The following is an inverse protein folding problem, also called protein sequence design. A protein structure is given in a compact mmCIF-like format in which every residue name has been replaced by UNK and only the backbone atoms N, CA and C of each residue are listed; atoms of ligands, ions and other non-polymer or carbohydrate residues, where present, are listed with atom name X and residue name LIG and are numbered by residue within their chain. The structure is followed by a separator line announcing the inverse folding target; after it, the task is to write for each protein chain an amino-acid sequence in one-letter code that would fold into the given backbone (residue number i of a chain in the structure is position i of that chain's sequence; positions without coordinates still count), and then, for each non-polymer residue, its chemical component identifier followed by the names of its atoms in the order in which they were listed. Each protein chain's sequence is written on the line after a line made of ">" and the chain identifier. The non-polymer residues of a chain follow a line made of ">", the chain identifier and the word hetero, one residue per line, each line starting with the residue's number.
data_IF_452068745706
#
_entry.id   IF_452068745706
#
_cell.length_a   1.000
_cell.length_b   1.000
_cell.length_c   1.000
_cell.angle_alpha   90.00
_cell.angle_beta   90.00
_cell.angle_gamma   90.00
#
_symmetry.space_group_name_H-M   'P 1'
#
loop_
_entity.id
_entity.type
_entity.pdbx_description
1 polymer ?
#
# COMPACT_ATOMS: atom_id res chain seq x y z
N UNK A 1 -22.83 18.21 37.63
CA UNK A 1 -22.78 17.70 35.80
C UNK A 1 -22.62 16.10 35.66
N UNK A 2 -23.00 15.11 34.72
CA UNK A 2 -22.29 13.59 34.72
C UNK A 2 -21.80 13.18 34.05
N UNK A 3 -21.56 12.50 33.76
CA UNK A 3 -20.25 11.51 32.92
C UNK A 3 -20.04 12.13 31.50
N UNK A 4 -21.38 12.60 31.04
CA UNK A 4 -21.45 12.51 29.70
C UNK A 4 -20.98 14.06 29.25
N UNK A 5 -21.20 15.12 30.32
CA UNK A 5 -21.63 16.64 30.46
C UNK A 5 -19.77 16.59 30.63
N UNK A 6 -19.51 15.84 31.22
CA UNK A 6 -17.86 16.34 31.89
C UNK A 6 -16.80 15.68 30.74
N UNK A 7 -17.54 15.02 29.78
CA UNK A 7 -16.86 14.15 28.54
C UNK A 7 -16.47 15.07 27.37
N UNK A 8 -17.62 15.83 27.59
CA UNK A 8 -18.24 17.16 26.16
C UNK A 8 -17.28 18.20 26.64
N UNK A 9 -17.34 18.88 27.41
CA UNK A 9 -16.87 20.06 28.33
C UNK A 9 -15.19 19.64 28.57
N UNK A 10 -14.72 18.75 29.42
CA UNK A 10 -13.76 18.50 29.92
C UNK A 10 -12.88 17.78 29.80
N UNK A 11 -12.80 16.35 28.96
CA UNK A 11 -12.51 15.15 28.47
C UNK A 11 -11.23 14.89 29.05
N UNK A 12 -10.06 15.71 29.16
CA UNK A 12 -8.74 15.61 29.66
C UNK A 12 -8.98 15.47 31.10
N UNK A 13 -9.64 15.48 32.12
CA UNK A 13 -10.08 14.83 33.35
C UNK A 13 -10.41 13.97 33.24
N UNK A 14 -11.22 12.63 32.03
CA UNK A 14 -11.46 11.39 32.55
C UNK A 14 -10.35 10.70 32.53
N UNK A 15 -10.35 9.59 33.24
CA UNK A 15 -9.74 8.51 33.24
C UNK A 15 -9.60 7.25 31.95
N UNK A 16 -10.86 7.04 31.57
CA UNK A 16 -10.80 6.61 30.27
C UNK A 16 -9.78 7.69 29.30
N UNK A 17 -10.12 8.91 29.18
CA UNK A 17 -8.73 9.47 28.00
C UNK A 17 -7.80 9.35 28.30
N UNK A 18 -7.40 8.93 29.67
CA UNK A 18 -5.74 9.08 30.31
C UNK A 18 -5.28 7.14 29.91
N UNK A 19 -5.90 6.00 29.94
CA UNK A 19 -5.99 4.84 29.70
C UNK A 19 -5.54 5.06 28.27
N UNK A 20 -6.42 5.33 27.35
CA UNK A 20 -6.22 5.09 26.00
C UNK A 20 -5.24 6.33 24.89
N UNK A 21 -5.05 7.27 26.26
CA UNK A 21 -3.10 8.10 25.28
C UNK A 21 -2.53 7.27 26.21
N UNK A 22 -2.43 6.43 27.12
CA UNK A 22 -1.05 5.68 27.05
C UNK A 22 -1.22 4.26 26.08
N UNK A 23 -2.49 3.71 25.71
CA UNK A 23 -2.64 2.60 25.10
C UNK A 23 -2.45 3.28 23.64
N UNK A 24 -2.51 4.45 23.06
CA UNK A 24 -2.29 5.09 21.91
C UNK A 24 -0.52 5.66 21.42
N UNK A 25 -0.58 5.92 22.85
CA UNK A 25 1.41 6.53 22.34
C UNK A 25 2.05 4.86 22.40
N UNK A 26 1.60 4.00 23.65
CA UNK A 26 2.29 2.58 23.38
C UNK A 26 2.41 1.88 22.23
N UNK A 27 1.30 2.01 22.04
CA UNK A 27 0.73 0.82 20.27
C UNK A 27 1.26 1.88 19.42
N UNK A 28 1.46 3.00 19.17
CA UNK A 28 2.62 3.83 18.28
C UNK A 28 3.48 3.78 18.12
N UNK A 29 4.54 3.52 19.38
CA UNK A 29 6.04 3.15 19.64
C UNK A 29 6.29 1.54 18.82
N UNK A 30 5.37 0.85 19.16
CA UNK A 30 5.01 -0.99 19.47
C UNK A 30 5.38 -1.21 17.96
N UNK A 31 4.51 -0.42 17.36
CA UNK A 31 3.91 -0.43 15.86
C UNK A 31 4.69 0.41 14.98
N UNK A 32 5.11 1.04 15.08
CA UNK A 32 6.24 2.46 14.42
C UNK A 32 6.88 2.02 13.26
N UNK A 33 7.55 1.16 13.90
CA UNK A 33 8.77 0.90 12.10
C UNK A 33 7.42 -0.49 11.38
N UNK A 34 7.12 -1.07 11.86
CA UNK A 34 5.53 -1.30 10.97
C UNK A 34 4.96 -1.17 10.04
N UNK A 35 4.58 0.66 10.93
CA UNK A 35 3.52 1.58 10.03
C UNK A 35 4.66 2.10 9.25
N UNK A 36 6.27 2.56 9.40
CA UNK A 36 6.76 3.03 8.32
C UNK A 36 6.91 2.59 7.06
N UNK A 37 7.22 1.07 7.57
CA UNK A 37 7.72 0.19 6.11
C UNK A 37 6.43 -0.40 5.17
N UNK A 38 5.34 -0.44 6.13
CA UNK A 38 4.33 -1.00 5.24
C UNK A 38 3.72 0.60 4.41
N UNK A 39 3.93 1.66 5.04
CA UNK A 39 3.52 2.94 4.58
C UNK A 39 4.60 3.36 2.96
N UNK A 40 5.37 2.89 3.47
CA UNK A 40 6.57 3.24 2.50
C UNK A 40 6.47 2.33 1.34
N UNK A 41 6.73 1.37 1.38
CA UNK A 41 6.65 0.16 0.54
C UNK A 41 4.87 0.31 0.21
N UNK A 42 3.59 0.13 0.71
CA UNK A 42 2.36 0.26 -0.14
C UNK A 42 2.62 1.42 -0.80
N UNK A 43 3.32 2.92 -0.82
CA UNK A 43 3.45 3.88 -1.80
C UNK A 43 3.78 3.93 -2.47
N UNK A 44 5.04 2.85 -2.87
CA UNK A 44 5.84 2.36 -4.21
C UNK A 44 4.66 1.21 -4.74
N UNK A 45 4.60 0.45 -4.22
CA UNK A 45 3.56 -0.66 -5.05
C UNK A 45 2.43 0.25 -5.56
N UNK A 46 1.61 1.34 -5.13
CA UNK A 46 0.95 1.90 -6.54
C UNK A 46 1.51 2.08 -7.60
N UNK A 47 3.22 2.03 -7.97
CA UNK A 47 3.40 2.56 -9.50
C UNK A 47 3.33 1.14 -10.13
N UNK A 48 3.30 -0.24 -9.20
CA UNK A 48 3.64 -1.02 -10.16
C UNK A 48 2.83 -1.41 -11.58
N UNK A 49 2.40 -1.07 -11.83
CA UNK A 49 1.65 -1.41 -13.14
C UNK A 49 2.64 -0.48 -14.10
N UNK A 50 2.77 0.96 -13.50
CA UNK A 50 3.55 1.96 -14.53
C UNK A 50 4.82 1.27 -14.65
N UNK A 51 5.50 0.77 -13.69
CA UNK A 51 7.15 0.35 -13.59
C UNK A 51 7.09 -1.23 -14.71
N UNK A 52 5.96 -2.05 -15.05
CA UNK A 52 6.31 -2.88 -16.05
C UNK A 52 5.98 -2.12 -17.54
N UNK A 53 5.09 -0.79 -17.49
CA UNK A 53 4.83 -0.18 -18.90
C UNK A 53 6.53 0.52 -19.14
N UNK A 54 6.57 0.96 -18.29
CA UNK A 54 8.42 2.19 -18.44
C UNK A 54 9.25 1.70 -18.82
N UNK A 55 9.28 -0.15 -17.90
CA UNK A 55 10.90 -0.71 -17.93
C UNK A 55 10.60 -2.14 -18.36
N UNK A 56 9.36 -2.65 -19.06
CA UNK A 56 9.31 -3.47 -19.83
C UNK A 56 8.87 -3.82 -21.51
N UNK A 57 9.46 -3.28 -22.78
CA UNK A 57 9.12 -3.09 -24.12
C UNK A 57 8.45 -4.66 -24.46
N UNK A 58 6.91 -4.77 -24.29
CA UNK A 58 6.40 -5.89 -24.98
C UNK A 58 5.08 -5.09 -26.32
N UNK A 59 5.09 -4.17 -26.66
CA UNK A 59 4.81 -3.65 -27.82
C UNK A 59 5.69 -3.53 -28.99
N UNK A 60 5.35 -4.20 -30.05
CA UNK A 60 6.21 -4.00 -31.41
C UNK A 60 4.93 -3.26 -32.32
N UNK A 61 6.10 -2.50 -33.53
CA UNK A 61 4.92 -1.67 -34.85
C UNK A 61 4.53 -2.89 -35.31
N UNK A 62 3.19 -3.21 -35.76
CA UNK A 62 2.69 -4.39 -36.76
C UNK A 62 2.87 -3.53 -37.82
N UNK A 63 3.18 -2.28 -38.40
CA UNK A 63 3.34 -1.67 -39.68
C UNK A 63 4.60 -1.84 -40.15
N UNK A 64 5.65 -2.10 -39.77
CA UNK A 64 7.43 -2.54 -39.93
C UNK A 64 7.61 -3.16 -40.89
N UNK A 65 6.47 -4.30 -41.05
CA UNK A 65 6.62 -5.32 -41.94
C UNK A 65 6.01 -6.33 -41.92
N UNK A 66 6.45 -7.60 -42.54
CA UNK A 66 5.46 -8.83 -42.35
C UNK A 66 6.40 -9.30 -41.05
N UNK A 67 5.36 -9.72 -40.13
CA UNK A 67 6.07 -10.61 -38.83
C UNK A 67 6.92 -12.10 -38.70
N UNK A 68 8.22 -12.06 -39.02
CA UNK A 68 8.68 -13.35 -39.05
C UNK A 68 7.89 -14.57 -38.64
N UNK A 69 7.74 -16.03 -39.15
CA UNK A 69 6.94 -16.81 -38.07
C UNK A 69 7.40 -18.05 -38.74
N UNK A 70 6.96 -18.97 -37.78
CA UNK A 70 7.37 -20.73 -38.03
C UNK A 70 9.00 -20.98 -37.89
N UNK A 71 9.27 -21.60 -38.94
CA UNK A 71 11.03 -21.91 -38.91
C UNK A 71 11.75 -20.61 -38.69
N UNK A 72 11.50 -19.45 -39.65
CA UNK A 72 12.03 -18.66 -39.69
C UNK A 72 12.13 -17.52 -38.38
N UNK A 73 10.98 -17.25 -37.57
CA UNK A 73 11.32 -16.61 -36.20
C UNK A 73 12.39 -17.72 -35.60
N UNK A 74 12.01 -19.01 -35.28
CA UNK A 74 12.87 -19.72 -34.76
C UNK A 74 14.52 -19.83 -35.09
N UNK A 75 14.52 -19.68 -36.72
CA UNK A 75 15.96 -19.28 -36.65
C UNK A 75 16.40 -17.94 -36.52
N UNK A 76 16.00 -17.18 -36.49
CA UNK A 76 16.32 -15.86 -36.25
C UNK A 76 16.63 -15.69 -34.65
N UNK A 77 15.55 -16.35 -33.91
CA UNK A 77 15.48 -15.89 -32.59
C UNK A 77 16.83 -16.91 -32.13
N UNK A 78 16.98 -17.70 -32.54
CA UNK A 78 18.11 -18.98 -32.30
C UNK A 78 19.50 -18.04 -32.53
N UNK A 79 19.91 -17.41 -33.39
CA UNK A 79 20.81 -16.35 -34.43
C UNK A 79 21.05 -15.24 -32.86
N UNK A 80 19.80 -14.64 -32.65
CA UNK A 80 19.86 -13.76 -31.72
C UNK A 80 20.27 -14.00 -30.31
N UNK A 81 20.01 -15.10 -29.67
CA UNK A 81 20.24 -15.51 -28.72
C UNK A 81 21.40 -16.87 -28.60
N UNK A 82 22.30 -16.47 -29.19
CA UNK A 82 23.48 -18.03 -29.16
C UNK A 82 24.03 -18.38 -28.20
N UNK A 83 24.05 -17.22 -27.49
CA UNK A 83 24.72 -17.49 -26.00
C UNK A 83 23.33 -18.31 -25.01
N UNK A 84 22.62 -18.67 -25.19
CA UNK A 84 21.43 -19.08 -24.89
C UNK A 84 20.86 -20.44 -25.04
N UNK A 85 19.89 -21.32 -24.36
CA UNK A 85 18.89 -22.33 -25.20
C UNK A 85 18.24 -21.54 -24.84
N UNK A 86 17.38 -21.73 -25.93
CA UNK A 86 16.03 -21.43 -26.31
C UNK A 86 15.05 -22.32 -25.64
N UNK A 87 14.15 -22.76 -24.50
CA UNK A 87 13.44 -23.69 -24.09
C UNK A 87 12.06 -23.09 -24.52
N UNK A 88 11.28 -22.05 -24.91
CA UNK A 88 10.06 -21.82 -25.21
C UNK A 88 10.27 -20.88 -25.78
N UNK A 89 9.14 -20.95 -27.22
CA UNK A 89 8.73 -19.21 -27.81
C UNK A 89 7.24 -19.10 -27.78
N UNK A 90 6.31 -18.45 -27.18
CA UNK A 90 5.30 -18.44 -27.11
C UNK A 90 4.81 -16.51 -27.89
N UNK A 91 4.25 -17.05 -29.23
CA UNK A 91 3.32 -15.83 -29.72
C UNK A 91 2.21 -15.39 -29.63
N UNK A 92 2.14 -15.05 -29.34
CA UNK A 92 0.25 -14.68 -28.80
C UNK A 92 -0.97 -14.55 -29.91
N UNK A 93 -0.28 -14.23 -31.64
CA UNK A 93 -0.27 -14.11 -32.36
C UNK A 93 -1.66 -12.83 -32.05
N UNK A 94 -1.20 -12.06 -31.58
CA UNK A 94 -2.13 -10.77 -31.44
C UNK A 94 -1.03 -9.40 -32.10
N UNK A 95 -1.45 -8.79 -33.39
CA UNK A 95 -1.02 -7.89 -34.02
C UNK A 95 -0.42 -6.76 -32.98
N UNK A 96 1.14 -5.99 -32.90
CA UNK A 96 1.69 -5.23 -32.11
C UNK A 96 1.84 -5.89 -30.63
N UNK A 97 2.00 -7.23 -30.55
CA UNK A 97 2.22 -7.56 -29.14
C UNK A 97 4.04 -8.38 -29.69
N UNK A 98 4.84 -8.51 -29.05
CA UNK A 98 6.17 -9.24 -29.05
C UNK A 98 6.20 -10.63 -28.30
N UNK A 99 6.78 -11.38 -29.02
CA UNK A 99 7.02 -12.96 -28.66
C UNK A 99 7.76 -13.16 -27.63
N UNK A 100 7.10 -13.64 -26.94
CA UNK A 100 7.61 -13.81 -25.71
C UNK A 100 8.84 -15.30 -25.68
N UNK A 101 10.06 -15.21 -25.48
CA UNK A 101 11.23 -16.58 -25.67
C UNK A 101 11.51 -16.62 -24.30
N UNK A 102 11.66 -17.58 -23.56
CA UNK A 102 12.08 -18.36 -22.40
C UNK A 102 13.90 -18.56 -22.80
N UNK A 103 14.71 -18.26 -22.25
CA UNK A 103 15.97 -18.65 -22.34
C UNK A 103 16.62 -19.25 -21.10
N UNK A 104 17.35 -20.10 -21.08
CA UNK A 104 18.16 -20.77 -20.21
C UNK A 104 19.74 -20.86 -20.60
N UNK A 105 20.43 -20.37 -19.52
CA UNK A 105 21.95 -20.76 -19.22
C UNK A 105 22.30 -21.09 -17.83
N UNK A 106 22.91 -22.16 -17.87
CA UNK A 106 23.03 -22.79 -16.80
C UNK A 106 21.53 -23.34 -16.01
N UNK A 107 21.57 -23.20 -14.71
CA UNK A 107 20.29 -23.41 -14.36
C UNK A 107 19.45 -22.21 -14.02
N UNK A 108 19.98 -20.66 -14.82
CA UNK A 108 19.10 -19.70 -14.61
C UNK A 108 18.13 -19.63 -15.51
N UNK A 109 16.89 -19.32 -15.73
CA UNK A 109 15.46 -19.11 -16.68
C UNK A 109 15.11 -17.80 -16.44
N UNK A 110 15.24 -17.12 -17.86
CA UNK A 110 15.28 -15.23 -18.00
C UNK A 110 14.17 -15.93 -19.11
N UNK A 111 13.08 -14.76 -18.83
CA UNK A 111 12.25 -14.49 -20.35
C UNK A 111 12.57 -13.17 -21.10
N UNK A 112 12.56 -13.17 -22.25
CA UNK A 112 12.51 -11.89 -22.91
C UNK A 112 11.35 -11.97 -23.82
N UNK A 113 11.54 -10.21 -24.51
CA UNK A 113 10.07 -10.20 -25.41
C UNK A 113 11.80 -9.85 -26.56
N UNK A 114 10.92 -10.48 -27.66
CA UNK A 114 11.41 -10.22 -29.49
C UNK A 114 10.47 -9.85 -29.88
N UNK A 115 11.00 -8.76 -30.86
CA UNK A 115 10.12 -8.08 -32.00
C UNK A 115 10.47 -8.95 -33.17
N UNK A 116 8.84 -9.51 -33.47
CA UNK A 116 9.15 -10.55 -34.92
C UNK A 116 9.21 -9.67 -36.08
N UNK A 117 8.74 -8.49 -35.93
CA UNK A 117 8.63 -7.60 -37.29
C UNK A 117 10.03 -6.94 -37.18
N UNK A 118 10.70 -6.70 -36.57
CA UNK A 118 12.34 -6.18 -36.81
C UNK A 118 13.38 -7.79 -36.64
N UNK A 119 12.76 -8.43 -35.88
CA UNK A 119 13.70 -9.47 -35.74
C UNK A 119 14.97 -9.41 -34.48
N UNK A 120 14.64 -8.32 -33.52
CA UNK A 120 15.92 -7.77 -32.51
C UNK A 120 15.10 -8.40 -31.14
N UNK A 121 15.68 -8.37 -30.21
CA UNK A 121 15.48 -8.54 -28.76
C UNK A 121 15.08 -7.15 -28.43
N UNK A 122 14.27 -7.25 -27.38
CA UNK A 122 14.01 -5.93 -26.78
C UNK A 122 14.01 -5.89 -25.13
N UNK A 123 14.96 -6.91 -24.72
CA UNK A 123 15.14 -7.46 -23.00
C UNK A 123 14.59 -7.74 -22.46
N UNK A 124 14.87 -8.02 -21.41
CA UNK A 124 14.33 -9.22 -20.34
C UNK A 124 12.70 -8.49 -19.94
N UNK A 125 11.83 -9.77 -19.75
CA UNK A 125 10.49 -9.51 -19.11
C UNK A 125 10.28 -8.80 -17.84
N UNK A 126 11.42 -9.61 -17.11
CA UNK A 126 11.66 -9.24 -15.76
C UNK A 126 12.70 -8.27 -15.32
N UNK A 127 12.90 -7.18 -15.59
CA UNK A 127 14.27 -6.05 -14.86
C UNK A 127 14.09 -6.38 -13.87
N UNK A 128 15.86 -5.54 -13.15
CA UNK A 128 15.58 -5.35 -12.15
C UNK A 128 14.67 -4.02 -11.24
N UNK A 129 14.29 -3.56 -12.04
CA UNK A 129 13.52 -2.12 -11.64
C UNK A 129 12.01 -3.05 -10.92
N UNK A 130 11.45 -4.03 -12.04
CA UNK A 130 10.68 -4.56 -11.81
C UNK A 130 10.51 -5.84 -10.83
N UNK A 131 11.67 -6.32 -10.78
CA UNK A 131 12.22 -6.52 -9.20
C UNK A 131 11.71 -6.35 -8.37
N UNK A 132 12.49 -5.15 -8.49
CA UNK A 132 12.34 -4.08 -7.11
C UNK A 132 11.14 -3.61 -6.46
N UNK A 133 10.00 -3.59 -7.57
CA UNK A 133 8.83 -3.13 -7.20
C UNK A 133 8.04 -4.71 -6.42
N UNK A 134 8.38 -5.65 -7.43
CA UNK A 134 7.80 -6.76 -6.73
C UNK A 134 8.16 -7.30 -5.69
N UNK A 135 9.58 -7.12 -5.45
CA UNK A 135 9.73 -7.38 -3.53
C UNK A 135 9.43 -6.08 -2.70
N UNK A 136 8.99 -5.27 -3.28
CA UNK A 136 8.34 -4.29 -2.14
C UNK A 136 6.95 -5.13 -2.25
N UNK A 137 6.12 -5.11 -3.20
CA UNK A 137 4.93 -5.81 -3.13
C UNK A 137 4.78 -7.02 -1.73
N UNK A 138 5.78 -7.78 -2.20
CA UNK A 138 6.04 -9.13 -0.97
C UNK A 138 6.26 -8.44 0.54
N UNK A 139 7.13 -7.39 0.42
CA UNK A 139 7.56 -6.60 1.80
C UNK A 139 6.16 -6.16 2.20
N UNK A 140 5.45 -5.32 1.31
CA UNK A 140 3.77 -5.06 1.76
C UNK A 140 2.61 -5.94 1.72
N UNK A 141 2.54 -7.00 1.24
CA UNK A 141 1.35 -7.84 1.04
C UNK A 141 1.68 -9.14 2.23
N UNK A 142 3.08 -9.25 2.08
CA UNK A 142 3.39 -10.66 3.12
C UNK A 142 4.31 -10.42 4.07
N UNK A 143 5.36 -9.23 4.11
CA UNK A 143 6.02 -8.56 5.31
C UNK A 143 7.05 -10.25 5.16
N UNK A 144 8.27 -10.39 3.46
CA UNK A 144 8.75 -11.34 3.30
C UNK A 144 8.27 -12.62 3.63
N UNK A 145 7.27 -12.96 4.29
CA UNK A 145 7.14 -14.65 4.86
C UNK A 145 6.10 -15.01 3.75
N UNK A 146 5.92 -16.36 3.78
CA UNK A 146 5.20 -17.26 3.47
C UNK A 146 3.64 -16.70 3.39
N UNK A 147 3.03 -16.66 2.15
CA UNK A 147 1.52 -15.91 1.94
C UNK A 147 0.92 -15.78 2.89
N UNK A 148 0.66 -17.19 3.51
CA UNK A 148 -0.69 -17.52 4.77
C UNK A 148 0.35 -16.82 5.67
N UNK A 149 0.96 -16.93 6.23
CA UNK A 149 1.45 -16.10 7.25
C UNK A 149 1.39 -14.76 7.19
N UNK A 150 2.19 -14.29 6.71
CA UNK A 150 2.57 -12.99 6.36
C UNK A 150 0.89 -12.10 6.29
N UNK A 151 0.19 -12.27 5.74
CA UNK A 151 -0.77 -11.76 5.09
C UNK A 151 -1.98 -11.68 6.65
N UNK A 152 -1.71 -13.16 7.34
CA UNK A 152 -2.52 -13.17 8.88
C UNK A 152 -1.98 -12.10 10.09
N UNK A 153 -0.47 -11.83 9.79
CA UNK A 153 0.36 -10.95 10.30
C UNK A 153 0.33 -9.53 9.92
N UNK A 154 0.06 -9.16 8.88
CA UNK A 154 -0.41 -7.87 8.42
C UNK A 154 -2.00 -7.41 8.97
N UNK A 155 -3.04 -8.68 9.03
CA UNK A 155 -4.46 -8.38 8.97
C UNK A 155 -4.29 -8.16 10.51
N UNK A 156 -3.21 -8.74 11.90
CA UNK A 156 -3.40 -8.45 12.87
C UNK A 156 -2.67 -6.66 13.08
N UNK A 157 -1.26 -6.43 12.31
CA UNK A 157 -0.91 -5.53 12.55
C UNK A 157 -2.22 -4.01 12.02
N UNK A 158 -2.66 -4.84 10.90
CA UNK A 158 -4.30 -3.58 10.51
C UNK A 158 -5.06 -3.18 11.44
N UNK A 159 -5.10 -4.85 12.22
CA UNK A 159 -6.40 -4.48 13.76
C UNK A 159 -6.11 -3.40 14.78
N UNK A 160 -4.24 -3.69 15.25
CA UNK A 160 -3.83 -2.83 16.16
C UNK A 160 -3.70 -1.17 15.65
N UNK A 161 -3.69 -1.14 14.02
CA UNK A 161 -3.69 0.15 13.40
C UNK A 161 -4.95 0.60 13.58
N UNK A 162 -6.09 0.03 13.29
CA UNK A 162 -7.68 0.47 13.51
C UNK A 162 -7.68 0.71 15.14
N UNK A 163 -7.21 0.37 16.07
CA UNK A 163 -7.24 0.49 17.20
C UNK A 163 -6.46 2.25 17.70
N UNK A 164 -5.32 2.07 17.02
CA UNK A 164 -4.72 2.89 17.12
C UNK A 164 -5.47 4.18 16.33
N UNK A 165 -5.99 4.01 15.50
CA UNK A 165 -6.70 5.18 14.08
C UNK A 165 -7.74 5.86 15.47
N UNK A 166 -8.94 4.92 15.61
CA UNK A 166 -10.10 5.03 16.62
C UNK A 166 -9.67 5.39 18.11
N UNK A 167 -8.34 5.24 18.57
CA UNK A 167 -8.06 5.82 19.78
C UNK A 167 -7.88 7.53 19.13
N UNK A 168 -7.06 7.49 17.94
CA UNK A 168 -6.46 9.06 18.01
C UNK A 168 -7.78 10.12 18.01
N UNK A 169 -9.18 9.63 17.35
CA UNK A 169 -10.18 10.48 17.30
C UNK A 169 -11.08 10.66 18.78
N UNK A 170 -10.70 9.65 19.91
CA UNK A 170 -11.14 10.00 20.88
C UNK A 170 -10.24 10.93 21.64
N UNK A 171 -9.24 11.02 21.56
CA UNK A 171 -7.45 11.18 21.44
C UNK A 171 -7.82 13.31 21.02
N UNK A 172 -8.37 13.46 19.72
CA UNK A 172 -8.36 14.57 19.14
C UNK A 172 -9.30 15.30 19.87
N UNK A 173 -10.35 15.01 20.19
CA UNK A 173 -11.39 15.59 20.81
C UNK A 173 -10.87 16.82 21.91
N UNK A 174 -11.08 17.95 21.68
CA UNK A 174 -10.81 18.75 23.20
C UNK A 174 -11.76 19.35 23.78
N UNK A 175 -13.18 18.79 24.11
CA UNK A 175 -14.21 19.26 24.00
C UNK A 175 -14.98 20.61 23.62
N UNK A 176 -16.05 20.84 23.80
CA UNK A 176 -16.86 21.16 22.54
C UNK A 176 -16.24 23.32 22.81
N UNK A 177 -15.59 23.36 23.57
CA UNK A 177 -15.01 24.72 23.11
C UNK A 177 -13.69 24.90 22.23
N UNK A 178 -12.61 24.16 22.10
CA UNK A 178 -12.05 24.33 21.59
C UNK A 178 -11.35 22.80 20.41
N UNK A 179 -12.45 22.16 19.97
CA UNK A 179 -12.75 21.38 18.94
C UNK A 179 -11.94 21.78 17.65
N UNK A 180 -12.40 23.23 17.51
CA UNK A 180 -12.09 23.90 15.87
C UNK A 180 -10.39 24.17 16.52
N UNK A 181 -9.67 24.50 17.20
CA UNK A 181 -8.24 24.56 17.55
C UNK A 181 -7.52 22.85 16.90
N UNK A 182 -7.99 21.92 16.81
CA UNK A 182 -7.94 20.71 16.37
C UNK A 182 -7.78 20.63 14.66
N UNK A 183 -8.52 21.59 14.40
CA UNK A 183 -8.61 21.69 12.83
C UNK A 183 -8.05 22.72 12.42
N UNK A 184 -6.97 23.39 12.61
CA UNK A 184 -6.15 24.52 12.55
C UNK A 184 -4.79 24.27 13.17
N UNK A 185 -3.48 25.21 11.89
CA UNK A 185 -2.38 24.92 12.50
C UNK A 185 -1.85 26.86 13.25
N UNK A 186 -1.99 26.68 14.02
CA UNK A 186 -1.21 27.66 14.54
C UNK A 186 0.09 28.10 15.13
N UNK A 187 0.76 28.55 14.28
CA UNK A 187 2.18 29.13 14.33
C UNK A 187 2.41 29.57 16.29
N UNK A 188 2.56 29.22 16.98
CA UNK A 188 3.71 29.30 18.33
C UNK A 188 4.47 28.90 18.53
N UNK A 189 5.08 27.24 18.72
CA UNK A 189 6.31 27.13 19.50
C UNK A 189 6.56 26.07 18.46
N UNK A 190 8.00 25.49 18.33
CA UNK A 190 8.19 24.39 17.05
C UNK A 190 7.60 22.73 18.22
N UNK A 191 7.70 22.46 18.97
CA UNK A 191 6.49 21.91 19.89
C UNK A 191 5.45 21.88 19.82
N UNK A 192 5.10 23.10 20.12
CA UNK A 192 3.22 23.19 19.46
C UNK A 192 3.20 22.92 17.76
N UNK A 193 3.97 23.02 16.83
CA UNK A 193 4.03 22.75 15.68
C UNK A 193 3.57 21.79 15.06
N UNK A 194 4.50 20.43 15.72
CA UNK A 194 4.77 19.29 15.66
C UNK A 194 3.51 18.72 16.39
N UNK A 195 2.90 18.88 17.43
CA UNK A 195 1.46 18.53 17.88
C UNK A 195 0.72 18.76 17.12
N UNK A 196 0.33 20.22 16.41
CA UNK A 196 -1.05 20.59 15.75
C UNK A 196 -0.62 19.80 14.61
N UNK A 197 0.45 19.51 13.82
CA UNK A 197 0.40 18.91 12.48
C UNK A 197 0.18 17.06 12.86
N UNK A 198 0.51 16.74 13.69
CA UNK A 198 -0.13 15.48 14.33
C UNK A 198 -1.29 15.24 14.55
N UNK A 199 -2.30 16.53 15.27
CA UNK A 199 -3.32 16.04 15.28
C UNK A 199 -4.43 16.41 13.94
N UNK A 200 -3.68 17.77 13.38
CA UNK A 200 -4.53 17.90 12.05
C UNK A 200 -4.26 16.65 10.88
N UNK A 201 -3.35 16.17 10.76
CA UNK A 201 -3.13 15.55 9.84
C UNK A 201 -4.05 14.04 10.18
N UNK A 202 -3.66 13.70 11.36
CA UNK A 202 -4.74 12.28 11.78
C UNK A 202 -5.80 12.55 11.75
N UNK A 203 -6.30 13.97 12.12
CA UNK A 203 -8.25 14.43 11.52
C UNK A 203 -8.45 13.79 10.31
N UNK A 204 -7.56 14.90 9.43
CA UNK A 204 -8.46 15.08 7.98
C UNK A 204 -7.65 14.07 6.75
N UNK A 205 -7.19 12.99 7.71
CA UNK A 205 -6.54 11.29 6.81
C UNK A 205 -7.53 10.54 7.70
N UNK A 206 -8.03 10.63 8.50
CA UNK A 206 -8.88 9.55 9.54
C UNK A 206 -9.88 8.68 8.34
N UNK A 207 -10.89 9.17 7.70
CA UNK A 207 -11.24 8.25 6.85
C UNK A 207 -10.53 7.17 5.98
N UNK A 208 -9.49 7.87 5.86
CA UNK A 208 -8.62 6.85 4.60
C UNK A 208 -8.00 5.97 5.58
N UNK A 209 -6.98 6.15 6.87
CA UNK A 209 -6.05 5.63 7.34
C UNK A 209 -7.60 4.71 7.50
N UNK A 210 -8.56 4.62 8.58
CA UNK A 210 -9.73 4.08 8.92
C UNK A 210 -9.71 2.60 7.69
N UNK A 211 -9.99 3.15 5.95
CA UNK A 211 -10.00 2.39 5.35
C UNK A 211 -9.10 1.26 4.70
N UNK A 212 -7.88 1.95 5.05
CA UNK A 212 -6.79 1.01 4.85
C UNK A 212 -6.09 0.10 6.52
N UNK A 213 -6.56 0.35 6.81
CA UNK A 213 -6.64 -0.59 8.56
C UNK A 213 -7.84 -1.60 7.82
N UNK A 214 -9.04 -1.63 7.57
CA UNK A 214 -10.27 -2.47 7.47
C UNK A 214 -9.60 -3.01 6.15
N UNK A 215 -9.34 -2.82 5.03
CA UNK A 215 -8.65 -3.52 3.57
C UNK A 215 -7.83 -4.33 4.23
N UNK A 216 -6.90 -4.06 5.18
CA UNK A 216 -6.23 -4.75 5.26
C UNK A 216 -6.57 -6.39 6.14
N UNK A 217 -7.08 -6.06 6.68
CA UNK A 217 -8.36 -7.40 7.67
C UNK A 217 -8.51 -8.41 6.59
N UNK A 218 -9.66 -7.41 5.75
CA UNK A 218 -10.21 -7.93 4.81
C UNK A 218 -9.36 -8.77 3.62
N UNK A 219 -7.96 -8.35 3.45
CA UNK A 219 -7.71 -9.01 2.53
C UNK A 219 -6.80 -10.42 3.07
N UNK A 220 -6.54 -10.48 4.02
CA UNK A 220 -6.08 -11.48 4.92
C UNK A 220 -7.26 -12.66 5.51
N UNK A 221 -9.14 -12.35 6.05
CA UNK A 221 -9.74 -12.67 6.51
C UNK A 221 -11.24 -11.77 5.38
N UNK A 222 -11.59 -12.67 4.06
CA UNK A 222 -12.47 -12.02 3.66
C UNK A 222 -13.70 -12.92 3.97
N UNK A 223 -13.87 -13.56 4.57
CA UNK A 223 -14.92 -14.29 5.00
C UNK A 223 -15.85 -13.44 5.50
N UNK A 224 -15.40 -13.29 6.55
CA UNK A 224 -16.36 -12.66 7.88
C UNK A 224 -17.22 -11.62 7.41
N UNK A 225 -16.37 -10.55 5.99
CA UNK A 225 -16.75 -9.78 5.74
C UNK A 225 -17.96 -10.09 4.89
N UNK A 226 -17.94 -10.97 4.11
CA UNK A 226 -18.83 -11.54 2.92
C UNK A 226 -20.06 -11.87 3.36
N UNK A 227 -19.96 -12.75 4.85
CA UNK A 227 -21.09 -13.25 5.50
C UNK A 227 -22.00 -12.08 5.93
N UNK A 228 -21.25 -10.75 6.95
CA UNK A 228 -22.12 -9.36 7.05
C UNK A 228 -22.50 -8.78 5.80
N UNK A 229 -22.30 -9.22 4.47
CA UNK A 229 -22.66 -8.08 3.66
C UNK A 229 -24.03 -9.26 2.89
N UNK A 230 -23.65 -10.71 3.09
CA UNK A 230 -25.08 -11.17 2.86
C UNK A 230 -26.17 -11.49 3.51
N UNK A 231 -25.77 -10.87 5.16
CA UNK A 231 -26.73 -11.10 6.25
C UNK A 231 -27.89 -9.63 5.85
N UNK A 232 -27.00 -8.98 5.42
CA UNK A 232 -27.72 -7.74 4.93
C UNK A 232 -28.36 -7.33 3.35
N UNK A 233 -28.19 -8.03 2.45
CA UNK A 233 -28.61 -7.84 1.11
C UNK A 233 -28.91 -9.38 0.71
N UNK A 234 -30.38 -9.50 0.74
CA UNK A 234 -31.15 -11.01 0.56
C UNK A 234 -31.20 -10.71 -0.88
N UNK A 235 -30.71 -9.69 -1.58
CA UNK A 235 -31.37 -9.83 -3.21
C UNK A 235 -29.72 -9.78 -3.74
N UNK A 236 -28.72 -9.59 -3.24
CA UNK A 236 -27.78 -10.20 -3.76
C UNK A 236 -27.27 -11.46 -4.72
N UNK A 237 -28.13 -12.39 -4.56
CA UNK A 237 -28.17 -13.51 -5.77
C UNK A 237 -27.70 -13.14 -6.90
N UNK A 238 -27.62 -11.71 -7.30
CA UNK A 238 -27.39 -11.49 -8.75
C UNK A 238 -26.42 -10.89 -8.58
N UNK A 239 -25.45 -10.91 -7.71
CA UNK A 239 -24.11 -10.59 -7.62
C UNK A 239 -23.12 -11.46 -8.59
N UNK A 240 -23.58 -12.04 -9.86
CA UNK A 240 -22.89 -12.81 -10.62
C UNK A 240 -21.35 -12.71 -11.13
N UNK A 241 -20.97 -12.00 -10.10
CA UNK A 241 -19.31 -11.81 -10.15
C UNK A 241 -18.73 -11.83 -8.37
N UNK A 242 -18.33 -13.11 -8.57
CA UNK A 242 -17.61 -13.58 -7.11
C UNK A 242 -16.71 -12.19 -6.55
N UNK A 243 -16.17 -11.71 -7.54
CA UNK A 243 -15.13 -11.02 -7.21
C UNK A 243 -15.00 -9.08 -6.96
N UNK A 244 -16.52 -9.37 -7.82
CA UNK A 244 -17.29 -7.31 -7.18
C UNK A 244 -16.67 -6.99 -5.71
N UNK A 245 -16.88 -7.28 -4.63
CA UNK A 245 -16.13 -7.21 -3.67
C UNK A 245 -15.02 -7.15 -3.51
N UNK A 246 -14.07 -7.86 -3.58
CA UNK A 246 -12.91 -8.00 -3.90
C UNK A 246 -11.95 -6.64 -4.68
N UNK A 247 -12.53 -6.71 -5.86
CA UNK A 247 -12.36 -5.60 -6.18
C UNK A 247 -12.67 -4.10 -6.13
N UNK A 248 -13.36 -3.84 -5.33
CA UNK A 248 -13.92 -2.62 -4.29
C UNK A 248 -13.10 -2.54 -3.72
N UNK A 249 -12.91 -3.47 -2.61
CA UNK A 249 -11.82 -3.34 -1.62
C UNK A 249 -10.40 -3.18 -2.30
N UNK A 250 -10.17 -3.79 -3.30
CA UNK A 250 -8.65 -3.57 -4.08
C UNK A 250 -8.96 -1.78 -4.59
N UNK A 251 -9.59 -1.36 -4.77
CA UNK A 251 -9.80 -0.11 -5.23
C UNK A 251 -9.80 0.91 -4.39
N UNK A 252 -10.48 0.73 -3.63
CA UNK A 252 -10.82 1.54 -1.86
C UNK A 252 -9.18 1.19 -1.47
N UNK A 253 -8.47 0.31 -1.82
CA UNK A 253 -6.82 0.33 -0.88
C UNK A 253 -6.31 1.37 -1.84
N UNK A 254 -5.98 0.81 -3.29
CA UNK A 254 -4.92 1.51 -3.89
C UNK A 254 -5.59 2.63 -4.94
N UNK A 255 -6.43 3.03 -4.55
CA UNK A 255 -7.04 4.18 -5.39
C UNK A 255 -7.53 4.09 -6.65
N UNK A 256 -7.80 2.84 -7.19
CA UNK A 256 -7.95 2.40 -8.52
C UNK A 256 -9.46 2.45 -9.02
N UNK A 257 -9.94 3.49 -9.05
CA UNK A 257 -11.50 3.74 -9.40
C UNK A 257 -11.78 3.59 -10.55
N UNK A 258 -12.77 2.81 -11.14
CA UNK A 258 -13.24 2.50 -13.01
C UNK A 258 -13.04 4.16 -13.12
N UNK A 259 -12.87 4.65 -14.39
CA UNK A 259 -12.57 6.10 -15.04
C UNK A 259 -11.98 7.16 -14.25
N UNK A 260 -11.12 6.69 -13.41
CA UNK A 260 -10.26 7.60 -12.98
C UNK A 260 -9.47 8.24 -13.31
N UNK A 261 -8.97 9.10 -12.63
CA UNK A 261 -8.25 10.29 -13.28
C UNK A 261 -6.74 9.94 -13.51
N UNK A 262 -5.60 10.19 -14.80
CA UNK A 262 -4.74 9.23 -14.53
C UNK A 262 -3.95 9.98 -13.48
N UNK A 263 -3.71 11.05 -12.89
CA UNK A 263 -3.19 11.46 -11.89
C UNK A 263 -3.35 10.86 -10.79
N UNK A 264 -4.32 10.12 -10.26
CA UNK A 264 -4.94 9.36 -9.00
C UNK A 264 -4.12 8.21 -8.30
N UNK A 265 -3.03 7.54 -8.91
CA UNK A 265 -2.25 7.17 -8.45
C UNK A 265 -1.17 7.88 -7.77
N UNK A 266 -0.49 8.71 -8.13
CA UNK A 266 0.22 9.77 -7.99
C UNK A 266 -0.27 10.36 -6.34
N UNK A 267 -1.53 11.03 -6.29
CA UNK A 267 -2.09 11.43 -5.26
C UNK A 267 -2.40 9.96 -3.84
N UNK A 268 -2.10 9.33 -4.73
CA UNK A 268 -2.61 7.77 -3.49
C UNK A 268 -0.74 7.03 -3.11
N UNK A 269 0.20 7.66 -3.42
CA UNK A 269 1.41 8.04 -3.39
C UNK A 269 1.73 8.57 -2.32
N UNK A 270 1.23 10.41 -1.99
CA UNK A 270 1.33 11.37 -1.54
C UNK A 270 0.38 10.74 -0.14
N UNK A 271 -0.81 10.50 -0.13
CA UNK A 271 -1.57 9.76 0.99
C UNK A 271 -0.90 8.72 1.62
N UNK A 272 -0.21 7.59 0.96
CA UNK A 272 0.21 6.34 1.38
C UNK A 272 1.38 6.60 2.38
N UNK A 273 1.69 7.63 2.08
CA UNK A 273 3.20 8.42 3.04
C UNK A 273 2.73 8.97 4.58
N UNK A 274 1.03 9.43 4.44
CA UNK A 274 0.64 9.61 5.74
C UNK A 274 0.81 9.03 7.17
N UNK A 275 0.59 7.76 6.83
CA UNK A 275 1.16 7.11 8.02
C UNK A 275 2.50 6.70 8.79
N UNK A 276 3.27 7.34 8.21
CA UNK A 276 4.97 7.26 8.19
C UNK A 276 5.07 8.38 8.42
N UNK A 277 4.67 9.79 8.29
CA UNK A 277 4.63 10.96 8.76
C UNK A 277 3.79 11.04 10.43
N UNK A 278 2.76 10.46 10.22
CA UNK A 278 2.44 10.67 11.84
C UNK A 278 2.84 9.72 12.57
N UNK A 279 3.35 8.43 12.36
CA UNK A 279 4.19 8.07 12.74
C UNK A 279 5.47 8.96 13.81
N UNK A 280 6.10 8.88 12.77
CA UNK A 280 7.44 10.46 12.59
C UNK A 280 6.97 11.28 13.97
N UNK A 281 5.86 12.21 13.32
CA UNK A 281 5.65 12.99 14.13
C UNK A 281 5.33 12.72 15.35
N UNK A 282 4.28 11.47 15.72
CA UNK A 282 4.28 10.80 17.23
C UNK A 282 5.52 10.77 18.11
N UNK A 283 6.19 9.56 17.24
CA UNK A 283 7.22 9.50 17.84
C UNK A 283 8.43 11.08 17.91
N UNK A 284 8.57 11.64 17.55
CA UNK A 284 9.21 12.90 18.11
C UNK A 284 8.34 13.61 19.53
N UNK A 285 6.85 13.58 19.80
CA UNK A 285 6.22 13.98 20.55
C UNK A 285 6.52 13.04 21.37
N UNK A 286 6.53 11.94 21.49
CA UNK A 286 6.93 10.75 22.42
C UNK A 286 8.24 10.86 22.81
N UNK A 287 9.43 11.07 22.11
CA UNK A 287 11.03 11.28 22.74
C UNK A 287 11.05 12.63 23.33
N UNK A 288 10.16 13.62 23.10
CA UNK A 288 10.09 14.74 24.08
C UNK A 288 9.34 14.82 25.36
N UNK A 289 8.85 13.70 25.04
CA UNK A 289 8.12 13.62 26.50
C UNK A 289 8.27 12.54 27.78
N UNK A 290 9.31 11.39 27.42
CA UNK A 290 9.45 10.63 27.92
C UNK A 290 10.83 10.38 28.04
N UNK A 291 11.79 10.63 26.81
CA UNK A 291 13.08 10.85 27.15
C UNK A 291 13.96 11.87 27.30
N UNK A 292 13.54 12.91 26.94
CA UNK A 292 14.46 14.45 27.04
C UNK A 292 13.56 14.65 28.73
N UNK A 293 12.82 13.87 29.28
CA UNK A 293 12.38 14.59 30.93
C UNK A 293 13.31 13.77 31.43
N UNK A 294 13.36 12.67 31.20
CA UNK A 294 14.60 11.42 32.76
C UNK A 294 15.73 12.60 33.12
N UNK A 295 15.76 12.92 33.95
CA UNK A 295 17.34 13.75 34.56
C UNK A 295 17.82 12.82 34.01
N UNK A 296 19.18 13.52 33.85
CA UNK A 296 21.33 12.82 33.59
C UNK A 296 20.99 11.98 34.55
N UNK A 297 20.68 10.40 34.13
CA UNK A 297 21.70 9.81 35.49
C UNK A 297 23.13 9.98 35.65
N UNK A 298 23.73 10.65 35.44
CA UNK A 298 25.20 11.10 35.15
C UNK A 298 25.25 12.09 36.27
N UNK A 299 24.67 12.45 37.11
CA UNK A 299 24.88 14.02 38.22
C UNK A 299 24.80 13.14 39.45
#
# INVERSE_FOLDING_TARGET
>A
MNSWQRWVQAPQTSRFRRILFQVHLWLGIALGLYILVISVSGSAVVLRPQFSRWFVQSEVNPDAGAPLAGAELTARIAEVYSDYTVQDIVDSNRPGRAVYVSLVTGDEERGHYFDQYQGIDLGDTYPWQVRTVEWLTLLHDDLLMDRATGRKVNAIGGALFLVMVLSGIVLWWQGRARWRDGLQIKRRSAHSIIWQLHSFLGFWSLLLLFVWGLTAIYFAFPQPFEYLIDAFDNDLTDFERPDGWLLFMIDLHFGRFRGGWPWLPYLWILLGLLPAVMFISGFILWYKRVLKKLPDASR
#
